data_IF_302398780962
#
_entry.id   IF_302398780962
#
_cell.length_a   1.000
_cell.length_b   1.000
_cell.length_c   1.000
_cell.angle_alpha   90.00
_cell.angle_beta   90.00
_cell.angle_gamma   90.00
#
_symmetry.space_group_name_H-M   'P 1'
#
loop_
_entity.id
_entity.type
_entity.pdbx_description
1 polymer ?
#
# COMPACT_ATOMS: atom_id res chain seq x y z
N UNK A 1 -41.03 -15.55 2.50
CA UNK A 1 -41.62 -14.69 4.15
C UNK A 1 -41.84 -13.45 3.88
N UNK A 2 -42.93 -12.88 3.69
CA UNK A 2 -43.22 -11.54 3.92
C UNK A 2 -42.55 -11.33 4.98
N UNK A 3 -42.22 -9.49 4.90
CA UNK A 3 -41.52 -9.33 6.28
C UNK A 3 -40.38 -9.63 6.74
N UNK A 4 -39.45 -9.98 5.88
CA UNK A 4 -38.05 -10.88 6.73
C UNK A 4 -37.32 -9.59 6.72
N UNK A 5 -37.09 -8.34 6.19
CA UNK A 5 -36.84 -6.98 6.16
C UNK A 5 -37.42 -6.01 5.81
N UNK A 6 -37.26 -5.19 6.22
CA UNK A 6 -37.74 -3.86 5.78
C UNK A 6 -37.09 -2.39 6.66
N UNK A 7 -36.82 -1.09 5.51
CA UNK A 7 -36.09 0.11 6.16
C UNK A 7 -37.21 1.25 5.51
N UNK A 8 -37.02 2.44 5.65
CA UNK A 8 -37.45 3.65 5.40
C UNK A 8 -36.13 4.02 4.32
N UNK A 9 -34.90 4.24 4.46
CA UNK A 9 -33.79 4.76 3.83
C UNK A 9 -32.54 4.09 4.32
N UNK A 10 -31.74 4.05 3.30
CA UNK A 10 -30.61 3.16 3.33
C UNK A 10 -29.83 4.17 2.28
N UNK A 11 -28.45 4.08 3.29
CA UNK A 11 -27.45 5.45 3.05
C UNK A 11 -26.20 4.78 2.92
N UNK A 12 -25.23 4.79 1.90
CA UNK A 12 -23.91 4.98 1.71
C UNK A 12 -23.43 5.51 1.44
N UNK A 13 -22.00 6.09 1.85
CA UNK A 13 -21.12 6.58 1.41
C UNK A 13 -19.62 6.16 1.60
N UNK A 14 -18.94 6.12 0.55
CA UNK A 14 -17.51 5.64 0.48
C UNK A 14 -16.57 6.77 -0.03
N UNK A 15 -15.21 7.16 0.47
CA UNK A 15 -14.18 8.22 -0.18
C UNK A 15 -13.20 7.50 0.41
N UNK A 16 -11.76 7.89 -0.46
CA UNK A 16 -10.35 7.65 -0.14
C UNK A 16 -9.75 8.93 -0.63
N UNK A 17 -8.93 8.96 -0.25
CA UNK A 17 -7.89 9.63 -0.51
C UNK A 17 -6.37 8.87 -0.29
N UNK A 18 -5.23 9.29 -1.27
CA UNK A 18 -3.72 9.14 -1.18
C UNK A 18 -3.54 9.94 -1.15
N UNK A 19 -2.00 10.53 -0.62
CA UNK A 19 -1.14 11.26 -0.82
C UNK A 19 0.29 10.74 -0.87
N UNK A 20 1.48 11.51 -1.06
CA UNK A 20 2.51 10.94 -0.97
C UNK A 20 3.22 10.92 0.50
N UNK A 21 2.47 10.89 1.47
CA UNK A 21 2.88 10.30 3.04
C UNK A 21 1.59 9.63 3.63
N UNK A 22 0.96 8.91 3.31
CA UNK A 22 -0.57 7.99 3.41
C UNK A 22 -1.39 7.83 2.41
N UNK A 23 -2.43 7.48 2.89
CA UNK A 23 -3.73 6.75 2.46
C UNK A 23 -4.61 6.83 3.47
N UNK A 24 -5.85 7.26 2.98
CA UNK A 24 -7.58 7.00 4.11
C UNK A 24 -8.47 6.41 3.13
N UNK A 25 -9.04 5.01 3.15
CA UNK A 25 -10.40 4.99 3.00
C UNK A 25 -11.52 5.20 4.33
N UNK A 26 -12.95 5.56 3.88
CA UNK A 26 -13.85 5.36 4.87
C UNK A 26 -15.08 4.83 3.94
N UNK A 27 -15.77 4.51 4.62
CA UNK A 27 -17.17 4.10 4.05
C UNK A 27 -17.66 4.30 5.37
N UNK A 28 -19.18 4.83 5.39
CA UNK A 28 -20.13 4.91 6.70
C UNK A 28 -21.69 4.21 5.28
N UNK A 29 -22.67 3.41 6.55
CA UNK A 29 -23.38 2.82 6.35
C UNK A 29 -24.68 3.57 6.80
N UNK A 30 -25.90 3.51 6.26
CA UNK A 30 -26.89 4.22 7.51
C UNK A 30 -28.11 3.67 7.01
N UNK A 31 -28.65 2.98 7.92
CA UNK A 31 -30.28 2.16 7.76
C UNK A 31 -31.22 2.88 8.63
N UNK A 32 -32.23 3.26 8.32
CA UNK A 32 -33.39 4.19 8.74
C UNK A 32 -34.35 2.84 9.30
N UNK A 33 -35.23 3.09 10.54
CA UNK A 33 -36.27 2.28 10.56
C UNK A 33 -36.19 0.50 10.60
N UNK A 34 -35.02 0.27 10.66
CA UNK A 34 -34.53 -1.22 10.44
C UNK A 34 -35.73 -2.31 11.31
N UNK A 35 -36.04 -3.09 10.44
CA UNK A 35 -37.24 -3.76 10.92
C UNK A 35 -37.02 -5.52 10.99
N UNK A 36 -36.96 -6.23 11.49
CA UNK A 36 -36.11 -8.08 10.99
C UNK A 36 -37.08 -8.98 11.35
N UNK A 37 -37.01 -9.82 10.73
CA UNK A 37 -38.19 -10.97 11.50
C UNK A 37 -39.21 -10.68 12.18
N UNK A 38 -40.11 -9.63 11.51
CA UNK A 38 -41.60 -9.44 12.09
C UNK A 38 -41.25 -8.70 13.40
N UNK A 39 -40.60 -7.71 13.76
CA UNK A 39 -39.84 -7.19 14.72
C UNK A 39 -38.98 -7.72 15.77
N UNK A 40 -38.59 -8.65 15.58
CA UNK A 40 -37.86 -9.36 16.58
C UNK A 40 -36.33 -8.68 16.88
N UNK A 41 -36.04 -7.83 15.77
CA UNK A 41 -34.92 -6.66 15.59
C UNK A 41 -35.38 -5.10 15.50
N UNK A 42 -34.97 -4.29 15.66
CA UNK A 42 -35.83 -3.26 15.36
C UNK A 42 -34.98 -2.35 15.72
N UNK A 43 -34.79 -1.33 14.77
CA UNK A 43 -34.04 -0.11 15.34
C UNK A 43 -34.37 1.54 14.54
N UNK A 44 -34.19 2.81 15.44
CA UNK A 44 -34.20 4.05 14.70
C UNK A 44 -33.36 4.08 13.41
N UNK A 45 -31.77 3.75 14.36
CA UNK A 45 -31.04 3.97 12.74
C UNK A 45 -29.70 3.16 13.38
N UNK A 46 -29.33 3.01 12.29
CA UNK A 46 -28.30 2.01 12.25
C UNK A 46 -27.16 2.28 11.29
N UNK A 47 -26.39 2.48 12.12
CA UNK A 47 -24.96 3.65 11.50
C UNK A 47 -23.71 2.59 11.51
N UNK A 48 -23.13 2.41 10.50
CA UNK A 48 -21.80 1.62 10.07
C UNK A 48 -20.96 2.89 9.91
N UNK A 49 -19.51 2.84 10.69
CA UNK A 49 -18.60 3.63 10.11
C UNK A 49 -17.05 2.47 10.27
N UNK A 50 -16.35 2.31 9.20
CA UNK A 50 -15.01 2.08 8.87
C UNK A 50 -14.17 2.95 8.17
N UNK A 51 -12.92 3.30 9.02
CA UNK A 51 -11.86 3.83 8.38
C UNK A 51 -10.62 3.21 8.95
N UNK A 52 -10.29 3.22 7.42
CA UNK A 52 -8.58 2.70 7.40
C UNK A 52 -7.80 3.80 6.83
N UNK A 53 -6.45 3.67 7.80
CA UNK A 53 -5.12 4.98 7.26
C UNK A 53 -4.10 3.72 7.24
N UNK A 54 -3.19 4.58 6.12
CA UNK A 54 -2.30 3.91 6.50
C UNK A 54 -0.86 5.13 6.04
N UNK A 55 0.44 5.74 6.67
CA UNK A 55 1.47 6.03 6.59
C UNK A 55 2.74 5.50 5.83
N UNK A 56 2.74 4.37 5.73
CA UNK A 56 3.85 3.63 4.84
C UNK A 56 4.88 2.75 6.70
N UNK A 57 4.57 3.43 7.59
CA UNK A 57 5.02 2.59 9.08
C UNK A 57 3.89 1.88 9.98
N UNK A 58 2.95 2.29 9.91
CA UNK A 58 1.98 1.51 10.55
C UNK A 58 0.87 1.84 9.23
N UNK A 59 -0.24 0.95 9.64
CA UNK A 59 -1.69 0.53 9.09
C UNK A 59 -2.52 0.16 9.77
N UNK A 60 -3.70 1.04 10.12
CA UNK A 60 -4.97 0.70 11.06
C UNK A 60 -6.25 1.01 10.17
N UNK A 61 -7.22 0.62 11.60
CA UNK A 61 -8.44 0.63 10.79
C UNK A 61 -9.09 0.73 12.15
N UNK A 62 -10.34 1.76 11.91
CA UNK A 62 -11.21 1.72 13.41
C UNK A 62 -12.77 1.67 12.67
N UNK A 63 -13.54 1.45 13.77
CA UNK A 63 -14.75 1.44 13.94
C UNK A 63 -16.11 2.84 14.19
N UNK A 64 -15.08 3.96 15.02
CA UNK A 64 -15.28 5.24 15.56
C UNK A 64 -16.65 6.01 14.79
N UNK A 65 -17.61 5.73 15.75
CA UNK A 65 -18.95 6.68 14.86
C UNK A 65 -19.37 5.35 14.51
N UNK A 66 -19.73 4.28 14.59
CA UNK A 66 -20.37 2.89 14.28
C UNK A 66 -21.68 3.00 15.73
N UNK A 67 -23.21 2.98 15.60
CA UNK A 67 -23.61 3.53 16.97
C UNK A 67 -25.39 2.51 16.06
N UNK A 68 -25.81 2.11 16.88
CA UNK A 68 -27.62 1.76 16.83
C UNK A 68 -28.62 2.67 17.84
N UNK A 69 -29.19 3.44 17.29
CA UNK A 69 -30.11 4.05 18.32
C UNK A 69 -31.78 3.54 18.23
N UNK A 70 -31.87 3.56 19.55
CA UNK A 70 -33.47 2.83 19.36
C UNK A 70 -33.48 1.34 19.15
N UNK A 71 -32.79 0.37 19.80
CA UNK A 71 -32.48 -0.59 18.94
C UNK A 71 -33.35 -1.48 20.15
N UNK A 72 -33.82 -2.51 19.29
CA UNK A 72 -35.25 -3.25 20.51
C UNK A 72 -34.89 -5.12 19.82
N UNK A 73 -34.64 -5.61 21.04
CA UNK A 73 -34.31 -7.17 20.52
C UNK A 73 -35.30 -8.01 21.30
N UNK A 74 -35.94 -8.77 20.77
CA UNK A 74 -37.06 -9.45 21.42
C UNK A 74 -38.08 -8.73 22.37
N UNK A 75 -38.52 -7.48 21.94
CA UNK A 75 -39.73 -6.79 22.55
C UNK A 75 -39.43 -6.13 23.32
N UNK A 76 -37.98 -6.02 23.89
CA UNK A 76 -37.39 -4.94 25.18
C UNK A 76 -37.57 -3.39 24.28
N UNK A 77 -37.56 -2.57 25.51
CA UNK A 77 -37.45 -1.82 25.21
C UNK A 77 -36.21 -0.52 24.59
N UNK A 78 -36.51 0.23 23.73
CA UNK A 78 -35.47 0.50 22.53
C UNK A 78 -34.38 1.39 23.53
N UNK A 79 -33.18 0.87 22.67
CA UNK A 79 -31.82 1.86 23.76
C UNK A 79 -30.90 2.09 22.24
N UNK A 80 -30.39 3.23 22.75
CA UNK A 80 -29.53 3.92 22.33
C UNK A 80 -27.63 3.09 22.80
N UNK A 81 -27.09 2.15 21.83
CA UNK A 81 -25.77 1.57 21.96
C UNK A 81 -25.13 1.96 20.87
N UNK A 82 -23.88 1.64 21.75
CA UNK A 82 -22.60 1.41 20.48
C UNK A 82 -21.96 0.09 21.28
N UNK A 83 -22.29 -0.73 20.80
CA UNK A 83 -21.72 -2.27 21.20
C UNK A 83 -20.48 -2.25 21.39
N UNK A 84 -19.95 -3.06 21.66
CA UNK A 84 -18.44 -3.81 21.74
C UNK A 84 -18.39 -4.71 20.70
N UNK A 85 -17.13 -5.04 20.05
CA UNK A 85 -16.69 -5.25 18.83
C UNK A 85 -17.41 -6.82 18.65
N UNK A 86 -18.13 -7.63 18.19
CA UNK A 86 -18.52 -8.86 17.90
C UNK A 86 -19.73 -9.22 19.10
N UNK A 87 -20.62 -8.24 19.40
CA UNK A 87 -21.21 -8.72 20.90
C UNK A 87 -22.24 -9.49 20.40
N UNK A 88 -22.78 -10.59 20.70
CA UNK A 88 -23.50 -11.50 20.47
C UNK A 88 -24.61 -11.46 21.38
N UNK A 89 -25.94 -11.73 20.43
CA UNK A 89 -27.10 -11.56 21.49
C UNK A 89 -27.98 -13.09 20.58
N UNK A 90 -28.50 -14.01 22.20
CA UNK A 90 -29.45 -14.73 21.31
C UNK A 90 -30.91 -14.69 21.00
N UNK A 91 -31.28 -15.01 20.45
CA UNK A 91 -32.71 -14.76 19.64
C UNK A 91 -33.48 -16.36 19.44
N UNK A 92 -34.94 -16.44 19.11
CA UNK A 92 -35.37 -17.84 18.58
C UNK A 92 -34.62 -18.37 17.21
N UNK A 93 -34.41 -19.33 16.97
CA UNK A 93 -33.76 -19.53 15.98
C UNK A 93 -32.32 -19.55 15.51
N UNK A 94 -31.33 -18.55 16.51
CA UNK A 94 -30.64 -18.07 15.91
C UNK A 94 -29.57 -16.85 16.90
N UNK A 95 -28.57 -16.00 16.44
CA UNK A 95 -27.90 -14.96 16.52
C UNK A 95 -28.01 -13.91 15.70
N UNK A 96 -28.03 -12.86 16.93
CA UNK A 96 -27.42 -11.70 16.18
C UNK A 96 -26.54 -11.01 17.09
N UNK A 97 -25.33 -10.83 15.97
CA UNK A 97 -23.65 -10.08 16.26
C UNK A 97 -23.99 -8.56 15.93
N UNK A 98 -23.90 -7.85 16.65
CA UNK A 98 -23.89 -6.47 17.01
C UNK A 98 -22.72 -6.17 16.46
N UNK A 99 -21.93 -4.81 15.93
CA UNK A 99 -20.47 -4.56 15.94
C UNK A 99 -20.35 -5.51 15.43
N UNK A 100 -20.23 -6.70 14.18
CA UNK A 100 -19.29 -6.99 14.12
C UNK A 100 -18.06 -6.97 12.95
N UNK A 101 -16.67 -6.80 13.70
CA UNK A 101 -15.73 -6.75 13.28
C UNK A 101 -15.32 -7.28 12.58
N UNK A 102 -14.64 -7.73 10.78
CA UNK A 102 -13.91 -8.02 10.43
C UNK A 102 -12.36 -7.59 9.71
N UNK A 103 -11.25 -7.55 10.69
CA UNK A 103 -10.53 -7.48 10.23
C UNK A 103 -8.98 -7.65 9.54
N UNK A 104 -8.95 -7.25 8.39
CA UNK A 104 -7.16 -8.06 7.94
C UNK A 104 -6.19 -7.09 7.56
N UNK A 105 -5.14 -7.53 6.97
CA UNK A 105 -3.94 -6.74 6.79
C UNK A 105 -2.56 -6.55 7.64
N UNK A 106 -1.88 -6.11 8.02
CA UNK A 106 0.06 -6.66 7.87
C UNK A 106 0.27 -5.91 9.27
N UNK A 107 -0.34 -4.48 9.08
CA UNK A 107 -0.51 -3.57 10.09
C UNK A 107 0.61 -2.55 9.76
N UNK A 108 1.04 -2.52 8.82
CA UNK A 108 1.90 -1.65 8.27
C UNK A 108 1.71 -1.04 6.95
N UNK A 109 1.83 -2.06 5.99
CA UNK A 109 1.62 -1.50 4.44
C UNK A 109 0.08 -1.73 4.15
N UNK A 110 -0.93 -2.53 5.35
CA UNK A 110 -2.08 -3.18 4.96
C UNK A 110 -3.46 -3.00 6.44
N UNK A 111 -4.26 -2.38 6.05
CA UNK A 111 -5.14 -2.70 6.82
C UNK A 111 -6.49 -2.54 6.60
N UNK A 112 -7.28 -3.17 6.51
CA UNK A 112 -8.88 -3.58 6.48
C UNK A 112 -10.33 -3.73 7.44
N UNK A 113 -10.91 -3.21 7.62
CA UNK A 113 -12.40 -3.56 8.37
C UNK A 113 -13.34 -3.44 7.76
N UNK A 114 -14.25 -4.65 7.49
CA UNK A 114 -15.61 -4.46 7.52
C UNK A 114 -16.15 -4.26 8.84
N UNK A 115 -17.06 -3.80 8.85
CA UNK A 115 -18.43 -3.53 10.16
C UNK A 115 -19.70 -3.46 9.60
N UNK A 116 -19.80 -4.93 9.69
CA UNK A 116 -21.60 -5.28 9.78
C UNK A 116 -22.32 -5.32 11.27
N UNK A 117 -22.97 -3.85 11.30
CA UNK A 117 -23.60 -3.43 12.72
C UNK A 117 -24.57 -4.21 13.50
N UNK A 118 -25.79 -5.12 12.37
CA UNK A 118 -26.37 -6.19 12.81
C UNK A 118 -26.27 -7.23 11.53
N UNK A 119 -25.56 -8.19 11.90
CA UNK A 119 -25.68 -9.48 11.56
C UNK A 119 -26.72 -10.51 12.13
N UNK A 120 -27.23 -11.01 11.42
CA UNK A 120 -28.47 -11.85 11.80
C UNK A 120 -28.41 -13.51 11.21
N UNK A 121 -27.80 -14.31 11.86
CA UNK A 121 -27.73 -15.55 11.50
C UNK A 121 -29.01 -16.46 11.56
N UNK A 122 -29.66 -16.70 11.28
CA UNK A 122 -30.76 -18.06 11.64
C UNK A 122 -30.57 -19.34 11.05
N UNK A 123 -30.54 -20.44 12.21
CA UNK A 123 -30.30 -21.74 12.07
C UNK A 123 -31.22 -22.59 11.87
N UNK A 124 -31.69 -24.06 11.45
CA UNK A 124 -32.87 -24.77 11.72
C UNK A 124 -32.73 -25.28 12.75
N UNK A 125 -32.87 -25.04 13.99
CA UNK A 125 -32.94 -26.38 15.47
C UNK A 125 -32.90 -27.63 15.34
N UNK A 126 -33.07 -28.12 13.96
CA UNK A 126 -33.04 -29.35 13.78
C UNK A 126 -32.02 -30.05 13.06
N UNK A 127 -31.39 -29.31 12.20
CA UNK A 127 -30.66 -30.00 10.89
C UNK A 127 -29.07 -28.96 11.21
N UNK A 128 -29.19 -27.77 12.00
CA UNK A 128 -28.16 -26.51 12.49
C UNK A 128 -28.17 -26.07 11.44
N UNK A 129 -28.32 -26.78 9.88
CA UNK A 129 -28.44 -25.79 8.72
C UNK A 129 -29.05 -24.09 8.67
N UNK A 130 -28.30 -23.01 8.15
CA UNK A 130 -28.63 -21.44 7.85
C UNK A 130 -29.89 -21.50 7.20
N UNK A 131 -30.54 -21.01 7.77
CA UNK A 131 -32.03 -20.70 7.25
C UNK A 131 -32.15 -18.97 6.85
N UNK A 132 -31.58 -18.10 7.78
CA UNK A 132 -31.43 -16.92 6.76
C UNK A 132 -30.27 -16.00 7.70
N UNK A 133 -29.38 -15.50 6.69
CA UNK A 133 -27.83 -14.93 6.57
C UNK A 133 -28.63 -13.68 6.42
N UNK A 134 -28.41 -12.23 7.51
CA UNK A 134 -29.17 -10.90 7.07
C UNK A 134 -28.18 -10.03 7.97
N UNK A 135 -27.65 -9.03 6.56
CA UNK A 135 -26.66 -7.95 7.09
C UNK A 135 -27.52 -6.63 7.21
N UNK A 136 -27.35 -5.70 7.99
CA UNK A 136 -28.02 -4.78 8.27
C UNK A 136 -26.86 -3.89 8.22
N UNK A 137 -26.97 -2.51 7.02
CA UNK A 137 -25.60 -1.49 7.57
C UNK A 137 -24.09 -2.05 7.31
N UNK A 138 -23.27 -2.40 7.01
CA UNK A 138 -22.21 -2.68 6.22
C UNK A 138 -21.18 -1.93 5.82
N UNK A 139 -20.30 -1.62 6.18
CA UNK A 139 -19.22 -0.69 6.02
C UNK A 139 -17.85 -1.10 5.72
N UNK A 140 -17.26 -0.83 4.83
CA UNK A 140 -15.58 -1.42 4.63
C UNK A 140 -15.05 -0.42 4.02
N UNK A 141 -13.91 -0.41 4.40
CA UNK A 141 -12.44 -0.13 4.28
C UNK A 141 -11.30 -0.67 4.30
N UNK A 142 -10.76 -0.02 3.22
CA UNK A 142 -9.26 -0.84 3.26
C UNK A 142 -8.10 0.04 2.87
N UNK A 143 -6.63 0.02 3.24
CA UNK A 143 -5.39 0.64 2.27
C UNK A 143 -4.28 -0.08 2.45
N UNK A 144 -3.63 0.25 1.30
CA UNK A 144 -2.47 -0.61 0.63
C UNK A 144 -1.60 0.43 0.56
N UNK A 145 -0.80 0.63 1.33
CA UNK A 145 0.13 2.21 1.33
C UNK A 145 1.84 1.62 1.52
N UNK A 146 2.40 1.42 0.27
CA UNK A 146 3.85 2.03 0.67
C UNK A 146 4.29 3.40 0.39
N UNK A 147 4.78 4.70 0.90
CA UNK A 147 5.55 5.27 0.86
C UNK A 147 6.15 5.62 -0.32
N UNK A 148 6.34 6.57 -1.21
CA UNK A 148 7.38 6.78 -1.81
C UNK A 148 8.61 7.32 -1.18
N UNK A 149 9.78 6.70 -1.51
CA UNK A 149 10.63 7.37 -0.84
C UNK A 149 10.98 8.92 -0.63
N UNK A 150 11.19 9.15 0.36
CA UNK A 150 11.52 10.25 0.75
C UNK A 150 12.55 11.53 0.03
N UNK A 151 12.67 12.41 -0.49
CA UNK A 151 13.39 13.47 -1.18
C UNK A 151 14.41 13.75 -0.27
N UNK A 152 15.86 13.17 -0.73
CA UNK A 152 17.16 13.50 0.14
C UNK A 152 17.11 11.73 0.94
N UNK A 153 16.30 10.81 1.16
CA UNK A 153 17.12 9.59 2.49
C UNK A 153 16.18 8.48 1.12
N UNK A 154 16.98 8.18 0.18
CA UNK A 154 16.36 6.96 -0.56
C UNK A 154 18.13 6.47 -0.85
N UNK A 155 18.04 4.78 -1.31
CA UNK A 155 19.36 3.85 -1.68
C UNK A 155 18.89 3.11 -2.58
N UNK A 156 19.76 3.06 -3.80
CA UNK A 156 19.03 2.41 -4.79
C UNK A 156 20.49 1.32 -5.03
N UNK A 157 19.90 0.06 -5.02
CA UNK A 157 21.27 -1.15 -5.54
C UNK A 157 20.92 -1.59 -7.05
N UNK A 158 21.42 -1.93 -7.47
CA UNK A 158 21.23 -3.01 -9.18
C UNK A 158 22.15 -3.20 -9.63
N UNK A 159 21.98 -3.72 -10.70
CA UNK A 159 23.38 -4.84 -11.87
C UNK A 159 22.73 -5.21 -13.06
N UNK A 160 23.47 -4.88 -13.66
CA UNK A 160 22.45 -5.14 -15.17
C UNK A 160 23.19 -4.93 -16.91
N UNK A 161 22.94 -5.02 -17.82
CA UNK A 161 23.57 -5.02 -18.72
C UNK A 161 22.31 -3.87 -20.36
N UNK A 162 23.21 -3.37 -20.71
CA UNK A 162 23.02 -2.61 -21.73
C UNK A 162 23.73 -3.27 -23.26
N UNK A 163 21.98 -2.91 -24.22
CA UNK A 163 22.88 -3.65 -25.53
C UNK A 163 22.79 -5.03 -25.78
N UNK A 164 23.27 -5.63 -26.59
CA UNK A 164 22.63 -6.78 -26.97
C UNK A 164 24.28 -7.47 -28.06
N UNK A 165 24.35 -8.55 -28.42
CA UNK A 165 25.32 -9.55 -29.11
C UNK A 165 26.66 -8.63 -28.72
N UNK A 166 27.50 -8.09 -29.24
CA UNK A 166 29.29 -7.84 -29.16
C UNK A 166 29.05 -6.06 -28.64
N UNK A 167 27.78 -5.36 -28.55
CA UNK A 167 27.83 -4.08 -28.06
C UNK A 167 27.33 -4.20 -27.13
N UNK A 168 27.93 -4.57 -26.06
CA UNK A 168 27.06 -4.48 -24.10
C UNK A 168 28.16 -3.49 -23.85
N UNK A 169 27.20 -3.28 -22.24
CA UNK A 169 28.06 -2.87 -21.46
C UNK A 169 27.13 -3.32 -19.72
N UNK A 170 28.10 -3.53 -19.13
CA UNK A 170 27.48 -4.21 -17.66
C UNK A 170 27.99 -3.12 -16.45
N UNK A 171 26.96 -3.47 -15.46
CA UNK A 171 27.10 -2.36 -14.50
C UNK A 171 26.79 -3.17 -12.99
N UNK A 172 27.45 -2.37 -11.95
CA UNK A 172 26.85 -2.74 -10.27
C UNK A 172 27.23 -1.81 -9.86
N UNK A 173 26.21 -1.63 -9.06
CA UNK A 173 25.95 0.01 -7.92
C UNK A 173 25.69 -0.50 -6.51
N UNK A 174 25.89 0.14 -5.79
CA UNK A 174 24.83 0.41 -4.79
C UNK A 174 25.24 1.89 -4.49
N UNK A 175 23.96 2.89 -4.82
CA UNK A 175 24.09 4.83 -4.15
C UNK A 175 22.77 4.85 -3.13
N UNK A 176 23.63 5.79 -2.17
CA UNK A 176 22.23 6.42 -1.32
C UNK A 176 23.17 7.74 -0.36
N UNK A 177 21.94 8.10 0.19
CA UNK A 177 21.84 8.92 1.20
C UNK A 177 21.41 8.79 2.22
N UNK A 178 21.45 8.45 3.49
CA UNK A 178 21.34 8.19 4.98
C UNK A 178 20.99 9.41 6.04
N UNK A 179 20.25 10.61 6.02
CA UNK A 179 20.80 11.54 6.33
C UNK A 179 22.08 12.21 6.74
N UNK A 180 22.17 12.35 8.25
CA UNK A 180 23.05 13.41 8.50
C UNK A 180 24.82 12.49 8.94
N UNK A 181 24.19 11.17 8.38
CA UNK A 181 25.70 9.84 8.11
C UNK A 181 25.96 9.86 6.95
N UNK A 182 25.83 10.79 5.93
CA UNK A 182 26.51 11.01 4.75
C UNK A 182 26.11 9.99 3.28
N UNK A 183 26.56 10.43 2.75
CA UNK A 183 26.42 9.82 0.94
C UNK A 183 27.36 8.75 1.01
N UNK A 184 26.63 7.13 0.63
CA UNK A 184 27.73 6.02 0.41
C UNK A 184 26.81 5.43 -0.75
N UNK A 185 28.08 4.07 -1.34
CA UNK A 185 28.00 3.55 -2.51
C UNK A 185 29.60 3.22 -3.48
N UNK A 186 29.04 2.62 -4.35
CA UNK A 186 30.20 2.10 -5.37
C UNK A 186 29.32 1.56 -6.64
N UNK A 187 30.27 2.15 -8.08
CA UNK A 187 29.97 1.66 -9.22
C UNK A 187 31.25 1.14 -9.58
N UNK A 188 30.59 0.26 -10.55
CA UNK A 188 31.43 -0.36 -11.55
C UNK A 188 30.42 -0.32 -12.76
N UNK A 189 31.20 -0.01 -13.84
CA UNK A 189 30.99 -0.01 -14.91
C UNK A 189 31.37 -0.45 -16.14
N UNK A 190 31.61 -1.32 -17.34
CA UNK A 190 32.13 -1.91 -18.31
C UNK A 190 31.55 -1.88 -19.33
N UNK A 191 31.77 -0.75 -20.46
CA UNK A 191 31.65 -1.22 -22.15
C UNK A 191 32.46 -1.97 -22.64
N UNK A 192 31.69 -2.90 -23.24
CA UNK A 192 33.06 -4.08 -23.96
C UNK A 192 33.52 -3.89 -25.06
N UNK A 193 32.17 -2.94 -26.07
CA UNK A 193 32.45 -2.40 -27.36
C UNK A 193 33.69 -1.63 -27.03
N UNK A 194 33.65 -0.69 -26.17
CA UNK A 194 34.49 0.74 -25.91
C UNK A 194 35.32 0.36 -25.33
N UNK A 195 35.59 -0.48 -24.67
CA UNK A 195 37.18 -1.09 -23.59
C UNK A 195 37.64 -0.15 -23.06
N UNK A 196 35.72 0.08 -22.08
CA UNK A 196 35.86 1.39 -21.28
C UNK A 196 35.60 0.66 -19.58
N UNK A 197 36.31 0.94 -18.86
CA UNK A 197 36.35 0.09 -17.64
C UNK A 197 36.27 1.18 -16.49
N UNK A 198 34.97 1.66 -15.52
CA UNK A 198 35.09 2.48 -14.73
C UNK A 198 34.45 2.21 -13.24
N UNK A 199 35.31 2.53 -12.60
CA UNK A 199 35.39 2.11 -11.75
C UNK A 199 35.14 3.04 -9.89
N UNK A 200 34.73 3.13 -9.29
CA UNK A 200 34.31 3.94 -8.37
C UNK A 200 33.91 3.54 -7.12
N UNK A 201 34.52 4.10 -5.48
CA UNK A 201 34.28 3.77 -4.53
C UNK A 201 33.93 4.49 -3.74
N UNK A 202 33.56 6.00 -4.28
CA UNK A 202 33.00 7.13 -3.53
C UNK A 202 31.73 7.55 -4.34
N UNK A 203 31.03 8.18 -3.99
CA UNK A 203 29.87 8.95 -4.19
C UNK A 203 29.55 10.03 -3.71
N UNK A 204 29.43 11.19 -4.69
CA UNK A 204 30.12 12.50 -4.67
C UNK A 204 28.84 13.48 -4.46
N UNK A 205 27.74 13.08 -5.31
CA UNK A 205 26.58 13.57 -4.61
C UNK A 205 25.24 12.41 -5.36
N UNK A 206 24.23 12.44 -4.29
CA UNK A 206 22.80 11.07 -5.00
C UNK A 206 21.67 12.84 -4.96
N UNK A 207 20.45 12.04 -5.41
CA UNK A 207 19.63 12.60 -5.42
C UNK A 207 18.30 11.35 -5.87
N UNK A 208 17.59 11.31 -5.22
CA UNK A 208 16.28 10.97 -5.67
C UNK A 208 15.65 11.68 -6.61
N UNK A 209 15.08 11.03 -7.84
CA UNK A 209 14.39 12.42 -8.55
C UNK A 209 12.65 12.60 -8.16
N UNK A 210 12.35 13.49 -7.31
CA UNK A 210 11.27 14.14 -7.08
C UNK A 210 10.00 13.20 -7.99
N UNK A 211 9.02 12.14 -7.46
CA UNK A 211 8.01 11.83 -8.48
C UNK A 211 8.57 10.77 -9.25
N UNK A 212 9.65 10.41 -9.49
CA UNK A 212 9.91 8.97 -9.91
C UNK A 212 10.05 8.13 -8.83
N UNK A 213 10.63 6.61 -9.77
CA UNK A 213 11.26 5.54 -9.35
C UNK A 213 12.85 5.80 -9.18
N UNK A 214 13.49 6.85 -10.34
CA UNK A 214 14.77 7.23 -10.56
C UNK A 214 15.78 7.59 -9.68
N UNK A 215 16.71 7.34 -9.76
CA UNK A 215 17.78 8.64 -8.79
C UNK A 215 19.11 8.89 -9.98
N UNK A 216 19.80 9.58 -8.90
CA UNK A 216 20.81 10.31 -9.89
C UNK A 216 22.12 10.45 -8.87
N UNK A 217 23.11 10.36 -9.53
CA UNK A 217 24.46 10.04 -8.31
C UNK A 217 25.46 10.58 -9.53
N UNK A 218 26.61 10.81 -8.44
CA UNK A 218 28.24 10.86 -9.47
C UNK A 218 29.10 10.61 -8.36
N UNK A 219 30.03 10.62 -8.85
CA UNK A 219 31.61 10.43 -8.22
C UNK A 219 33.20 10.26 -8.50
N UNK A 220 33.72 10.19 -8.01
CA UNK A 220 34.91 10.77 -8.37
C UNK A 220 35.23 8.85 -9.17
N UNK A 221 36.33 8.89 -10.07
CA UNK A 221 36.37 7.08 -10.77
C UNK A 221 37.98 7.11 -11.26
N UNK A 222 38.19 6.06 -11.35
CA UNK A 222 39.11 5.11 -12.00
C UNK A 222 38.71 4.79 -13.71
N UNK A 223 39.34 5.57 -15.04
CA UNK A 223 38.92 4.41 -15.81
C UNK A 223 40.09 4.38 -16.26
N UNK A 224 40.05 2.95 -16.93
CA UNK A 224 40.84 2.22 -17.45
C UNK A 224 42.42 2.25 -16.27
N UNK A 225 42.21 1.89 -15.35
CA UNK A 225 42.55 1.79 -14.06
C UNK A 225 43.32 3.64 -14.06
N UNK A 226 43.25 4.67 -14.45
CA UNK A 226 43.80 5.42 -14.28
C UNK A 226 42.84 6.34 -13.35
N UNK A 227 43.32 7.40 -12.61
CA UNK A 227 42.74 7.75 -11.91
C UNK A 227 42.62 9.90 -12.71
N UNK A 228 41.54 10.38 -12.04
CA UNK A 228 41.38 11.63 -12.47
C UNK A 228 39.99 12.20 -13.36
N UNK A 229 39.69 10.81 -12.97
CA UNK A 229 37.83 10.99 -13.88
C UNK A 229 36.61 11.07 -12.73
N UNK A 230 35.60 10.92 -13.67
CA UNK A 230 34.16 11.34 -12.90
C UNK A 230 33.10 10.80 -13.36
N UNK A 231 32.29 9.99 -12.76
CA UNK A 231 31.07 9.65 -13.33
C UNK A 231 30.26 10.23 -13.06
N UNK A 232 28.68 10.24 -13.58
CA UNK A 232 27.90 10.93 -13.49
C UNK A 232 26.02 9.55 -13.80
N UNK A 233 25.65 9.01 -13.19
CA UNK A 233 24.34 8.21 -13.26
C UNK A 233 23.70 9.40 -13.44
N UNK A 234 22.91 9.46 -14.47
CA UNK A 234 22.07 10.73 -15.03
C UNK A 234 20.68 10.13 -14.24
N UNK A 235 20.47 9.05 -14.82
CA UNK A 235 19.14 8.54 -14.56
C UNK A 235 19.32 6.63 -14.30
N UNK A 236 19.20 6.27 -13.15
CA UNK A 236 18.93 5.03 -13.15
C UNK A 236 17.04 4.45 -12.68
N UNK A 237 16.71 4.29 -13.23
CA UNK A 237 14.91 4.10 -12.80
C UNK A 237 15.05 2.69 -12.19
N UNK A 238 13.67 2.22 -11.50
CA UNK A 238 13.21 1.00 -10.79
C UNK A 238 11.91 1.10 -11.67
N UNK A 239 11.45 0.37 -12.61
CA UNK A 239 10.37 0.50 -13.41
C UNK A 239 9.48 -0.67 -13.59
N UNK A 240 9.88 -1.34 -12.78
CA UNK A 240 9.30 -2.76 -11.97
C UNK A 240 9.80 -4.02 -12.89
N UNK A 241 9.07 -5.11 -11.77
CA UNK A 241 10.31 -6.41 -11.87
C UNK A 241 9.37 -7.39 -12.55
N UNK A 242 10.20 -8.14 -13.78
CA UNK A 242 11.67 -8.14 -13.42
C UNK A 242 12.21 -7.20 -14.37
N UNK A 243 13.15 -6.72 -13.60
CA UNK A 243 13.94 -5.70 -14.39
C UNK A 243 14.14 -5.65 -15.94
N UNK A 244 14.88 -6.55 -16.45
CA UNK A 244 14.56 -6.57 -17.73
C UNK A 244 13.57 -6.57 -18.68
N UNK A 245 13.67 -5.11 -19.64
CA UNK A 245 12.53 -4.85 -20.32
C UNK A 245 11.99 -3.23 -19.88
N UNK A 246 12.06 -3.00 -18.70
CA UNK A 246 11.62 -2.10 -17.70
C UNK A 246 12.40 -0.89 -16.80
N UNK A 247 13.78 -1.51 -16.27
CA UNK A 247 14.80 -0.86 -15.55
C UNK A 247 15.26 0.02 -16.98
N UNK A 248 15.61 1.45 -16.36
CA UNK A 248 16.41 1.97 -17.47
C UNK A 248 17.91 3.03 -16.61
N UNK A 249 19.11 2.94 -16.99
CA UNK A 249 20.03 3.51 -16.77
C UNK A 249 20.72 3.97 -18.08
N UNK A 250 21.25 5.24 -17.15
CA UNK A 250 22.19 6.41 -17.70
C UNK A 250 22.89 6.85 -17.58
N UNK A 251 24.01 6.69 -17.83
CA UNK A 251 25.53 7.05 -17.61
C UNK A 251 26.65 7.97 -19.06
N UNK A 252 27.12 9.04 -17.74
CA UNK A 252 27.72 9.63 -17.96
C UNK A 252 29.16 10.00 -17.52
N UNK A 253 30.18 9.83 -17.96
CA UNK A 253 31.85 9.40 -17.56
C UNK A 253 32.58 10.63 -18.49
N UNK A 254 33.14 11.61 -17.60
CA UNK A 254 34.19 12.69 -18.44
C UNK A 254 35.63 12.85 -17.49
N UNK A 255 36.52 13.28 -17.80
CA UNK A 255 37.49 13.06 -17.73
C UNK A 255 38.88 14.00 -18.63
N UNK A 256 40.29 13.78 -18.29
CA UNK A 256 41.37 13.83 -19.37
C UNK A 256 40.99 12.90 -20.66
N UNK A 257 40.91 14.09 -21.79
CA UNK A 257 40.69 13.32 -23.42
C UNK A 257 39.20 12.15 -23.19
N UNK A 258 38.87 12.45 -22.14
CA UNK A 258 37.69 10.81 -22.58
C UNK A 258 35.66 12.02 -22.20
N UNK A 259 35.31 11.59 -23.44
CA UNK A 259 33.99 12.29 -23.07
C UNK A 259 32.85 10.85 -23.66
N UNK A 260 32.55 10.20 -22.53
CA UNK A 260 31.25 8.84 -23.20
C UNK A 260 30.32 9.21 -22.45
N UNK A 261 29.11 8.46 -23.14
CA UNK A 261 27.78 8.79 -22.66
C UNK A 261 26.74 6.98 -22.78
N UNK A 262 26.17 6.78 -22.41
CA UNK A 262 25.21 5.64 -22.31
C UNK A 262 24.32 5.34 -21.49
N UNK A 263 22.95 5.09 -22.42
CA UNK A 263 21.58 4.84 -22.13
C UNK A 263 20.55 3.79 -22.76
N UNK A 264 19.85 3.44 -21.71
CA UNK A 264 18.95 2.13 -22.59
C UNK A 264 18.16 1.69 -21.28
N UNK A 265 17.26 0.53 -21.97
CA UNK A 265 16.55 -0.29 -20.92
C UNK A 265 17.58 -1.31 -20.45
N UNK A 266 17.49 -2.39 -19.59
CA UNK A 266 17.94 -3.07 -19.14
C UNK A 266 17.54 -4.35 -20.24
N UNK A 267 18.33 -4.91 -20.39
CA UNK A 267 18.44 -6.63 -21.12
C UNK A 267 19.07 -7.75 -20.51
N UNK A 268 19.03 -7.34 -19.46
CA UNK A 268 19.76 -8.24 -18.27
C UNK A 268 19.96 -7.17 -16.91
N UNK A 269 19.70 -7.88 -15.94
CA UNK A 269 19.49 -7.85 -14.05
C UNK A 269 18.28 -7.21 -13.79
N UNK A 270 18.36 -6.31 -12.81
CA UNK A 270 17.71 -5.97 -12.02
C UNK A 270 17.91 -3.99 -11.38
N UNK A 271 17.44 -2.97 -11.20
CA UNK A 271 17.17 -2.24 -10.40
C UNK A 271 16.49 -2.36 -9.35
N UNK A 272 16.64 -1.83 -7.96
CA UNK A 272 15.88 -1.53 -6.72
C UNK A 272 15.88 -0.42 -6.01
N UNK A 273 15.07 0.41 -6.25
CA UNK A 273 14.84 1.55 -5.26
C UNK A 273 14.32 0.99 -4.15
N UNK A 274 15.06 1.87 -2.85
CA UNK A 274 14.52 1.72 -1.47
C UNK A 274 14.22 2.66 -0.88
N UNK A 275 13.13 2.53 -0.28
CA UNK A 275 12.82 3.58 0.74
C UNK A 275 13.98 3.85 1.81
N UNK A 276 14.35 4.63 2.29
CA UNK A 276 15.45 5.18 3.48
C UNK A 276 14.44 6.13 4.67
#
# INVERSE_FOLDING_TARGET
MPDVAASSTLEVVTTGSICAASATAQSSATVEQANLLNGVVRAVAVVAMSTSTADGSTATSSSEGSTILGLSINGSGPVDVTPPPNTQIAIPFGTVTLNEQIRSGDGVHTSALTVNMIHVMLNDPMTGAITADIVVSSAHSDVNFVPAPKAGNAFMTGGGKLGTGRDIATFGFNAGSRGSSGLHGQLQYTDHAQSLNVHSLSIDSFELITGTTCVTFSGSARVNNADGYSFTVNQACDNGEPGVGHDTFDISVSGPGVSYSRHGTLTGGNLQLHPE
#
